data_IF_723345605737
#
_entry.id   IF_723345605737
#
_cell.length_a   1.000
_cell.length_b   1.000
_cell.length_c   1.000
_cell.angle_alpha   90.00
_cell.angle_beta   90.00
_cell.angle_gamma   90.00
#
_symmetry.space_group_name_H-M   'P 1'
#
loop_
_entity.id
_entity.type
_entity.pdbx_description
1 polymer ?
#
# COMPACT_ATOMS: atom_id res chain seq x y z
N UNK A 1 -31.99 3.03 19.64
CA UNK A 1 -30.19 2.71 19.29
C UNK A 1 -29.56 2.80 18.12
N UNK A 2 -28.86 4.35 18.20
CA UNK A 2 -28.55 4.34 16.77
C UNK A 2 -28.43 3.63 15.37
N UNK A 3 -28.80 3.49 14.21
CA UNK A 3 -27.88 2.89 13.19
C UNK A 3 -26.30 3.25 12.76
N UNK A 4 -25.39 2.72 13.34
CA UNK A 4 -24.02 2.36 12.97
C UNK A 4 -24.53 2.87 11.66
N UNK A 5 -24.11 3.63 11.01
CA UNK A 5 -24.21 4.57 9.41
C UNK A 5 -23.33 3.22 8.74
N UNK A 6 -23.70 2.30 8.12
CA UNK A 6 -23.00 1.10 7.07
C UNK A 6 -22.22 1.90 6.52
N UNK A 7 -21.19 1.78 6.73
CA UNK A 7 -19.93 2.91 5.97
C UNK A 7 -20.11 2.22 4.59
N UNK A 8 -20.05 3.09 3.77
CA UNK A 8 -20.09 2.06 2.26
C UNK A 8 -19.15 1.17 2.05
N UNK A 9 -19.11 -0.04 2.10
CA UNK A 9 -17.77 -0.69 1.50
C UNK A 9 -17.39 -0.44 0.25
N UNK A 10 -16.69 0.21 -0.03
CA UNK A 10 -15.89 0.40 -1.35
C UNK A 10 -15.02 -0.31 -1.69
N UNK A 11 -15.49 -1.49 -2.20
CA UNK A 11 -14.92 -2.85 -3.07
C UNK A 11 -13.38 -2.59 -3.69
N UNK A 12 -12.87 -1.46 -3.67
CA UNK A 12 -11.70 -1.17 -4.33
C UNK A 12 -11.14 0.59 -3.93
N UNK A 13 -9.96 1.05 -3.71
CA UNK A 13 -9.79 2.36 -3.83
C UNK A 13 -10.58 2.64 -5.44
N UNK A 14 -10.88 3.60 -5.59
CA UNK A 14 -11.58 4.49 -7.02
C UNK A 14 -10.29 4.20 -7.96
N UNK A 15 -10.43 3.17 -9.10
CA UNK A 15 -9.56 3.71 -10.47
C UNK A 15 -9.75 4.72 -11.11
N UNK A 16 -8.86 5.26 -11.79
CA UNK A 16 -9.02 6.37 -12.45
C UNK A 16 -7.69 6.13 -13.29
N UNK A 17 -7.77 5.88 -14.78
CA UNK A 17 -7.24 4.88 -15.82
C UNK A 17 -5.80 4.41 -15.15
N UNK A 18 -6.28 3.42 -14.68
CA UNK A 18 -5.38 2.63 -13.74
C UNK A 18 -4.80 2.60 -12.66
N UNK A 19 -4.92 3.91 -12.26
CA UNK A 19 -4.25 4.15 -10.89
C UNK A 19 -5.11 4.22 -9.92
N UNK A 20 -4.67 4.00 -8.79
CA UNK A 20 -5.74 3.87 -7.78
C UNK A 20 -5.21 5.42 -6.85
N UNK A 21 -6.86 6.07 -6.36
CA UNK A 21 -6.96 7.24 -5.81
C UNK A 21 -7.14 6.85 -4.40
N UNK A 22 -6.55 6.88 -3.23
CA UNK A 22 -7.09 6.94 -2.04
C UNK A 22 -7.03 8.46 -1.35
N UNK A 23 -8.78 8.35 -1.09
CA UNK A 23 -9.23 9.91 -0.65
C UNK A 23 -8.80 10.22 0.56
N UNK A 24 -8.55 11.44 1.36
CA UNK A 24 -8.49 11.68 2.63
C UNK A 24 -9.50 10.84 3.56
N UNK A 25 -9.10 10.58 4.89
CA UNK A 25 -9.75 10.16 5.73
C UNK A 25 -10.51 9.00 5.30
N UNK A 26 -10.71 8.65 3.87
CA UNK A 26 -11.74 7.50 3.95
C UNK A 26 -10.78 6.16 3.97
N UNK A 27 -11.48 5.44 4.92
CA UNK A 27 -11.07 3.76 4.62
C UNK A 27 -11.58 3.44 3.43
N UNK A 28 -10.89 2.33 3.51
CA UNK A 28 -11.00 1.16 2.42
C UNK A 28 -10.79 0.16 2.64
N UNK A 29 -11.89 -0.85 2.42
CA UNK A 29 -11.82 -2.38 2.50
C UNK A 29 -11.13 -3.30 1.06
N UNK A 30 -10.26 -3.34 1.12
CA UNK A 30 -9.78 -4.72 -0.23
C UNK A 30 -9.36 -5.83 -0.02
N UNK A 31 -10.53 -6.52 -0.55
CA UNK A 31 -10.78 -8.33 -0.37
C UNK A 31 -9.53 -8.52 -1.23
N UNK A 32 -8.07 -9.26 -1.50
CA UNK A 32 -7.16 -9.38 -2.05
C UNK A 32 -6.36 -11.26 -1.63
N UNK A 33 -6.31 -12.09 -2.72
CA UNK A 33 -5.58 -13.40 -2.21
C UNK A 33 -6.65 -14.13 -0.79
N UNK A 34 -7.62 -13.88 -0.89
CA UNK A 34 -8.63 -14.41 0.63
C UNK A 34 -8.00 -13.76 1.76
N UNK A 35 -7.23 -12.60 2.00
CA UNK A 35 -7.27 -11.73 2.70
C UNK A 35 -7.96 -10.48 2.99
N UNK A 36 -8.14 -9.56 3.93
CA UNK A 36 -8.68 -8.65 4.01
C UNK A 36 -8.11 -7.36 4.27
N UNK A 37 -8.00 -6.17 3.63
CA UNK A 37 -6.68 -5.33 3.67
C UNK A 37 -7.67 -3.62 4.14
N UNK A 38 -7.14 -3.38 5.05
CA UNK A 38 -8.00 -2.01 5.60
C UNK A 38 -7.27 -0.84 4.97
N UNK A 39 -7.19 0.28 4.27
CA UNK A 39 -6.04 1.06 3.79
C UNK A 39 -6.57 2.44 4.09
N UNK A 40 -5.87 3.41 4.70
CA UNK A 40 -6.07 4.42 5.22
C UNK A 40 -5.76 5.62 4.81
N UNK A 41 -5.65 6.96 4.24
CA UNK A 41 -4.73 7.83 3.69
C UNK A 41 -5.01 9.03 4.63
N UNK A 42 -4.29 9.42 5.23
CA UNK A 42 -3.78 10.91 5.84
C UNK A 42 -3.31 11.82 5.05
N UNK A 43 -3.25 13.25 5.39
CA UNK A 43 -2.76 13.98 4.35
C UNK A 43 -2.34 15.58 5.50
N UNK A 44 -1.28 15.71 5.64
CA UNK A 44 -0.78 17.15 5.98
C UNK A 44 -0.28 18.00 5.31
N UNK A 45 -0.40 19.38 5.60
CA UNK A 45 0.26 20.42 4.90
C UNK A 45 1.23 21.14 5.60
N UNK A 46 1.87 21.22 6.46
CA UNK A 46 3.22 21.59 7.37
C UNK A 46 4.34 20.38 7.44
N UNK A 47 5.61 20.64 7.24
CA UNK A 47 6.30 21.53 6.71
C UNK A 47 6.20 22.05 5.61
N UNK A 48 5.27 20.55 4.94
CA UNK A 48 4.99 20.94 2.97
C UNK A 48 3.58 19.72 2.82
N UNK A 49 3.20 19.83 1.94
CA UNK A 49 2.07 18.69 1.52
C UNK A 49 2.91 17.08 1.35
N UNK A 50 2.50 16.64 2.50
CA UNK A 50 3.02 15.17 2.39
C UNK A 50 1.72 13.83 2.58
N UNK A 51 1.56 12.76 2.42
CA UNK A 51 0.64 12.07 2.60
C UNK A 51 1.16 11.32 3.82
N UNK A 52 0.00 9.99 4.44
CA UNK A 52 0.45 8.96 4.75
C UNK A 52 -0.54 7.47 4.83
N UNK A 53 -0.21 6.24 4.55
CA UNK A 53 -0.65 5.56 4.19
C UNK A 53 -0.70 4.50 4.82
N UNK A 54 -1.92 4.04 5.57
CA UNK A 54 -1.71 2.98 6.52
C UNK A 54 -2.10 1.98 5.98
N UNK A 55 -1.95 0.76 5.97
CA UNK A 55 -2.38 -0.75 5.49
C UNK A 55 -2.14 -1.44 6.75
N UNK A 56 -3.52 -2.10 7.26
CA UNK A 56 -3.51 -3.04 7.80
C UNK A 56 -4.24 -4.83 6.70
N UNK A 57 -3.54 -5.62 7.36
CA UNK A 57 -4.04 -6.48 6.92
C UNK A 57 -4.40 -7.66 8.00
N UNK A 58 -6.04 -8.26 8.38
CA UNK A 58 -6.18 -9.49 9.72
C UNK A 58 -5.43 -10.46 9.60
N UNK A 59 -4.39 -10.21 11.24
CA UNK A 59 -3.77 -11.26 11.39
C UNK A 59 -1.83 -10.65 11.21
N UNK A 60 -2.16 -9.35 10.78
CA UNK A 60 -0.40 -8.52 11.01
C UNK A 60 -0.42 -7.76 11.24
N UNK A 61 0.35 -6.55 11.46
CA UNK A 61 0.94 -5.74 11.94
C UNK A 61 0.78 -4.74 11.07
N UNK A 62 0.55 -3.51 11.84
CA UNK A 62 -0.43 -2.56 11.25
C UNK A 62 0.87 -2.04 10.21
N UNK A 63 1.15 -1.74 8.83
CA UNK A 63 1.83 -0.80 8.00
C UNK A 63 1.77 0.55 7.80
N UNK A 64 2.85 1.26 8.28
CA UNK A 64 2.23 2.33 7.98
C UNK A 64 3.76 3.01 7.49
N UNK A 65 3.11 3.89 6.18
CA UNK A 65 3.99 4.63 5.48
C UNK A 65 3.47 6.63 5.93
N UNK A 66 4.90 7.03 5.84
CA UNK A 66 4.80 8.10 6.85
C UNK A 66 5.68 9.22 5.41
N UNK A 67 5.17 10.48 5.58
CA UNK A 67 5.91 11.61 5.03
C UNK A 67 5.95 11.61 3.42
N UNK A 68 4.74 10.84 3.04
CA UNK A 68 4.94 10.21 1.34
C UNK A 68 4.51 11.73 0.43
N UNK A 69 5.24 12.30 -0.98
CA UNK A 69 5.42 12.56 -1.61
C UNK A 69 5.43 11.93 -3.00
N UNK A 70 5.52 12.76 -4.26
CA UNK A 70 5.33 12.46 -5.31
C UNK A 70 6.64 11.63 -5.54
N UNK A 71 6.34 10.24 -6.18
CA UNK A 71 8.09 9.79 -6.58
C UNK A 71 8.11 8.28 -5.64
N UNK A 72 7.59 8.13 -4.59
CA UNK A 72 7.81 7.42 -2.94
C UNK A 72 6.77 6.25 -3.88
N UNK A 73 7.71 5.15 -3.28
CA UNK A 73 6.78 3.71 -3.45
C UNK A 73 6.01 2.93 -1.98
N UNK A 74 4.97 2.49 -2.45
CA UNK A 74 4.42 1.84 -1.11
C UNK A 74 4.20 0.62 -1.49
N UNK A 75 4.16 -0.58 -0.39
CA UNK A 75 3.66 -1.98 -0.57
C UNK A 75 2.06 -1.80 -0.48
N UNK A 76 1.33 -2.20 -0.84
CA UNK A 76 -0.22 -2.65 -0.66
C UNK A 76 -0.74 -4.27 -1.08
N UNK A 77 -0.88 -4.87 -0.87
CA UNK A 77 -1.59 -6.27 -1.20
C UNK A 77 -0.37 -7.09 -1.59
N UNK A 78 0.53 -6.64 -0.91
CA UNK A 78 1.95 -7.07 -2.26
C UNK A 78 2.45 -6.75 -3.39
N UNK A 79 1.63 -5.47 -3.71
CA UNK A 79 1.80 -5.26 -5.44
C UNK A 79 2.75 -3.98 -4.79
N UNK A 80 3.68 -3.00 -5.32
CA UNK A 80 4.41 -1.86 -5.21
C UNK A 80 3.74 -0.97 -6.07
N UNK A 81 3.36 0.32 -5.52
CA UNK A 81 2.53 1.51 -6.02
C UNK A 81 3.92 2.72 -5.89
N UNK A 82 3.69 3.36 -6.75
CA UNK A 82 4.33 4.62 -6.84
C UNK A 82 3.29 5.91 -6.44
N UNK A 83 3.70 6.61 -5.73
CA UNK A 83 2.88 8.23 -5.30
C UNK A 83 3.31 8.83 -6.68
N UNK A 84 2.07 9.51 -7.07
CA UNK A 84 2.12 9.88 -8.39
C UNK A 84 1.62 11.57 -7.94
N UNK A 85 0.96 11.53 -7.38
CA UNK A 85 0.28 13.04 -6.61
C UNK A 85 -0.17 12.75 -4.99
N UNK A 86 -0.39 13.85 -4.61
CA UNK A 86 -0.58 14.35 -3.04
C UNK A 86 -1.18 15.72 -3.10
N UNK A 87 -2.24 15.35 -3.07
CA UNK A 87 -3.55 16.19 -3.14
C UNK A 87 -4.12 16.82 -1.94
N UNK A 88 -3.37 17.50 -1.70
CA UNK A 88 -3.97 18.33 0.19
C UNK A 88 -5.59 18.10 0.21
N UNK A 89 -6.17 17.83 1.34
CA UNK A 89 -7.29 17.29 1.40
C UNK A 89 -8.28 16.74 0.87
N UNK A 90 -7.69 15.75 -0.12
CA UNK A 90 -8.22 15.59 -1.63
C UNK A 90 -7.91 13.75 -1.86
N UNK A 91 -6.88 13.59 -2.00
CA UNK A 91 -6.22 12.25 -2.36
C UNK A 91 -4.69 12.10 -2.20
N UNK A 92 -4.04 11.32 -1.91
CA UNK A 92 -3.14 10.45 -2.65
C UNK A 92 -3.35 9.37 -4.22
N UNK A 93 -2.64 9.60 -5.24
CA UNK A 93 -2.77 8.73 -6.20
C UNK A 93 -1.76 8.51 -6.39
N UNK A 94 -1.73 6.70 -6.71
CA UNK A 94 -0.70 5.99 -6.90
C UNK A 94 -1.10 5.18 -8.30
N UNK A 95 0.32 4.93 -8.87
CA UNK A 95 0.22 3.97 -10.14
C UNK A 95 1.32 2.54 -9.62
N UNK A 96 0.34 1.56 -10.13
CA UNK A 96 1.04 0.59 -10.05
C UNK A 96 2.48 0.25 -10.91
N UNK A 97 3.56 -0.24 -10.26
CA UNK A 97 4.94 -0.06 -10.63
C UNK A 97 4.83 -1.13 -11.38
N UNK A 98 4.85 -2.09 -12.71
CA UNK A 98 4.87 -2.69 -13.44
C UNK A 98 6.21 -3.04 -13.29
N UNK A 99 7.11 -4.10 -13.08
CA UNK A 99 8.04 -4.83 -12.99
C UNK A 99 9.39 -4.81 -12.21
N UNK A 100 8.86 -5.15 -10.69
CA UNK A 100 9.63 -5.67 -9.35
C UNK A 100 9.05 -7.50 -9.84
N UNK A 101 10.36 -8.21 -10.55
CA UNK A 101 10.89 -9.30 -10.08
C UNK A 101 11.78 -9.37 -9.16
N UNK A 102 10.82 -9.70 -7.98
CA UNK A 102 10.93 -10.26 -6.62
C UNK A 102 13.02 -10.24 -6.95
N UNK A 103 13.71 -9.94 -6.23
CA UNK A 103 15.44 -10.40 -6.24
C UNK A 103 15.05 -11.97 -5.79
N UNK A 104 15.29 -12.45 -6.94
CA UNK A 104 15.45 -14.12 -6.88
C UNK A 104 16.31 -14.07 -5.12
N UNK A 105 15.49 -14.86 -4.37
CA UNK A 105 16.25 -15.50 -3.05
C UNK A 105 17.32 -16.42 -3.63
N UNK A 106 18.67 -15.56 -3.93
CA UNK A 106 20.07 -16.06 -4.37
C UNK A 106 20.05 -17.13 -2.99
N UNK A 107 20.11 -18.22 -3.52
CA UNK A 107 19.66 -19.82 -2.68
C UNK A 107 21.55 -19.38 -2.77
N UNK A 108 21.91 -19.62 -1.07
CA UNK A 108 23.28 -19.69 -0.62
C UNK A 108 23.15 -21.65 -0.97
N UNK A 109 23.56 -21.90 -2.19
CA UNK A 109 23.80 -23.21 -2.43
C UNK A 109 25.52 -23.47 -1.45
N UNK A 110 25.28 -23.97 -0.24
CA UNK A 110 26.01 -24.53 0.62
C UNK A 110 26.96 -25.29 -0.51
N UNK A 111 28.31 -25.10 -0.65
CA UNK A 111 28.96 -26.08 -1.43
C UNK A 111 29.55 -26.84 0.07
N UNK A 112 29.25 -27.55 0.33
CA UNK A 112 30.15 -28.42 1.50
C UNK A 112 30.46 -29.39 0.81
N UNK A 113 31.54 -29.85 0.82
CA UNK A 113 31.85 -31.26 0.32
C UNK A 113 33.23 -31.84 -0.36
N UNK A 114 34.03 -32.31 0.66
CA UNK A 114 35.41 -33.42 0.78
C UNK A 114 35.32 -33.97 -0.64
N UNK A 115 36.82 -34.04 -1.28
CA UNK A 115 37.41 -35.14 -1.53
C UNK A 115 38.84 -34.61 -1.62
N UNK A 116 40.32 -34.88 -1.43
CA UNK A 116 40.15 -36.58 -0.70
C UNK A 116 41.20 -37.35 -1.76
N UNK A 117 42.45 -36.59 -1.91
CA UNK A 117 43.75 -38.08 -2.02
C UNK A 117 45.14 -37.03 -2.30
#
# INVERSE_FOLDING_TARGET
>A
MSPVTERARVKYPFEINGRWALRYHIPYEVEHEGRSYHIVATLFAKPTVHGRIHVGCEGEPLVRYDDLTPGDTVEITGDEWRVTAVDYRTRIVLERVEGHVAPDREGKEETGGETGE
#
